data_IF_449014548894
#
_entry.id   IF_449014548894
#
_cell.length_a   1.000
_cell.length_b   1.000
_cell.length_c   1.000
_cell.angle_alpha   90.00
_cell.angle_beta   90.00
_cell.angle_gamma   90.00
#
_symmetry.space_group_name_H-M   'P 1'
#
loop_
_entity.id
_entity.type
_entity.pdbx_description
1 polymer ?
#
# COMPACT_ATOMS: atom_id res chain seq x y z
N UNK A 1 17.97 -14.31 5.76
CA UNK A 1 16.72 -13.36 5.45
C UNK A 1 17.58 -12.77 4.03
N UNK A 2 18.19 -11.72 3.94
CA UNK A 2 18.50 -11.20 2.32
C UNK A 2 18.98 -12.32 1.50
N UNK A 3 19.83 -13.27 1.58
CA UNK A 3 20.07 -14.53 0.79
C UNK A 3 18.85 -14.98 0.32
N UNK A 4 17.79 -15.31 0.83
CA UNK A 4 16.77 -15.53 0.30
C UNK A 4 15.85 -14.86 -0.22
N UNK A 5 15.92 -13.38 0.27
CA UNK A 5 15.26 -12.53 -0.70
C UNK A 5 15.86 -12.08 -1.98
N UNK A 6 17.44 -12.02 -2.00
CA UNK A 6 17.83 -11.43 -3.21
C UNK A 6 17.47 -12.98 -4.31
N UNK A 7 17.68 -14.52 -3.77
CA UNK A 7 17.09 -15.75 -4.35
C UNK A 7 16.16 -16.09 -4.98
N UNK A 8 15.17 -15.18 -3.96
CA UNK A 8 13.96 -15.19 -4.57
C UNK A 8 13.35 -14.13 -6.00
N UNK A 9 14.11 -12.85 -6.13
CA UNK A 9 13.73 -11.70 -6.81
C UNK A 9 12.86 -11.09 -6.11
N UNK A 10 13.06 -11.12 -4.28
CA UNK A 10 11.77 -10.14 -3.82
C UNK A 10 12.60 -9.17 -3.01
N UNK A 11 12.97 -7.38 -4.32
CA UNK A 11 13.49 -7.01 -4.54
C UNK A 11 12.42 -5.83 -4.76
N UNK A 12 13.10 -3.77 -4.15
CA UNK A 12 11.48 -3.39 -4.15
C UNK A 12 11.01 -3.57 -5.68
N UNK A 13 11.82 -3.16 -6.84
CA UNK A 13 11.47 -3.07 -8.28
C UNK A 13 10.34 -4.65 -8.88
N UNK A 14 10.87 -5.06 -8.77
CA UNK A 14 9.89 -6.30 -8.68
C UNK A 14 8.64 -6.52 -8.09
N UNK A 15 9.14 -6.46 -6.59
CA UNK A 15 7.55 -5.94 -6.02
C UNK A 15 6.61 -5.00 -6.25
N UNK A 16 6.90 -3.78 -6.51
CA UNK A 16 6.54 -2.81 -7.83
C UNK A 16 5.84 -3.41 -9.17
N UNK A 17 6.42 -4.22 -9.64
CA UNK A 17 5.63 -4.04 -10.91
C UNK A 17 3.85 -4.64 -11.10
N UNK A 18 3.54 -3.74 -11.79
CA UNK A 18 2.32 -4.12 -12.33
C UNK A 18 1.29 -3.98 -10.89
N UNK A 19 1.81 -3.12 -9.46
CA UNK A 19 0.86 -3.95 -8.49
C UNK A 19 -0.44 -2.70 -8.53
N UNK A 20 -0.23 -1.70 -8.97
CA UNK A 20 -1.59 -1.05 -9.01
C UNK A 20 -2.19 -1.18 -10.38
N UNK A 21 -3.67 -1.48 -10.17
CA UNK A 21 -4.58 -1.00 -11.57
C UNK A 21 -5.99 -0.29 -10.93
N UNK A 22 -5.93 0.14 -12.29
CA UNK A 22 -6.82 0.97 -13.08
C UNK A 22 -8.26 0.65 -12.61
N UNK A 23 -9.41 1.20 -11.72
CA UNK A 23 -10.51 0.48 -12.27
C UNK A 23 -11.02 0.87 -13.67
N UNK A 24 -10.91 2.06 -14.48
CA UNK A 24 -11.10 2.21 -15.47
C UNK A 24 -10.42 2.03 -16.60
N UNK A 25 -9.26 1.10 -16.56
CA UNK A 25 -8.50 0.26 -17.81
C UNK A 25 -7.76 1.24 -18.28
N UNK A 26 -7.35 2.31 -18.11
CA UNK A 26 -6.74 3.37 -18.75
C UNK A 26 -4.86 3.16 -19.20
N UNK A 27 -4.71 2.79 -17.80
CA UNK A 27 -3.25 2.36 -17.43
C UNK A 27 -3.01 0.57 -17.45
N UNK A 28 -4.05 -0.45 -17.16
CA UNK A 28 -3.89 -1.52 -17.01
C UNK A 28 -5.27 -2.19 -16.93
N UNK A 29 -5.61 -2.02 -18.24
CA UNK A 29 -6.83 -2.49 -18.68
C UNK A 29 -8.36 -2.71 -17.64
N UNK A 30 -9.66 -2.65 -18.30
CA UNK A 30 -10.44 -2.22 -17.27
C UNK A 30 -10.44 -3.68 -16.40
N UNK A 31 -10.50 -3.42 -15.20
CA UNK A 31 -11.20 -4.58 -14.30
C UNK A 31 -12.58 -4.45 -13.85
N UNK A 32 -13.33 -3.48 -14.42
CA UNK A 32 -14.65 -3.30 -14.02
C UNK A 32 -15.68 -3.66 -14.74
N UNK A 33 -16.85 -4.45 -14.32
CA UNK A 33 -17.88 -4.62 -15.05
C UNK A 33 -18.57 -3.21 -14.72
N UNK A 34 -18.86 -2.57 -15.67
CA UNK A 34 -19.83 -1.31 -15.61
C UNK A 34 -21.28 -1.58 -15.46
N UNK A 35 -21.66 -2.92 -15.86
CA UNK A 35 -22.98 -3.86 -16.06
C UNK A 35 -23.66 -4.15 -14.55
N UNK A 36 -22.20 -4.91 -14.13
CA UNK A 36 -22.66 -5.32 -13.25
C UNK A 36 -22.20 -4.95 -11.74
N UNK A 37 -21.26 -3.91 -11.56
CA UNK A 37 -19.81 -3.48 -10.55
C UNK A 37 -19.18 -4.21 -9.81
N UNK A 38 -18.93 -5.95 -10.35
CA UNK A 38 -18.35 -6.51 -10.44
C UNK A 38 -16.91 -6.17 -11.02
N UNK A 39 -15.82 -6.91 -10.26
CA UNK A 39 -14.57 -7.30 -11.16
C UNK A 39 -14.20 -8.51 -11.23
N UNK A 40 -14.14 -8.99 -12.39
CA UNK A 40 -14.04 -10.48 -13.31
C UNK A 40 -12.81 -11.23 -13.22
N UNK A 41 -12.99 -11.82 -12.33
CA UNK A 41 -11.55 -12.85 -11.96
C UNK A 41 -10.69 -12.41 -11.07
N UNK A 42 -11.50 -11.48 -10.23
CA UNK A 42 -10.49 -10.90 -9.31
C UNK A 42 -11.17 -11.64 -7.81
N UNK A 43 -10.16 -11.86 -6.77
CA UNK A 43 -10.46 -12.16 -5.47
C UNK A 43 -10.47 -11.29 -4.72
N UNK A 44 -11.73 -9.88 -4.36
CA UNK A 44 -11.55 -8.60 -3.76
C UNK A 44 -11.27 -8.38 -2.49
N UNK A 45 -10.70 -8.10 -1.75
CA UNK A 45 -10.42 -7.56 -0.14
C UNK A 45 -10.47 -6.03 0.52
N UNK A 46 -11.57 -5.93 0.89
CA UNK A 46 -11.83 -4.48 1.25
C UNK A 46 -11.32 -4.80 2.88
N UNK A 47 -10.57 -3.58 2.68
CA UNK A 47 -9.62 -3.29 4.38
C UNK A 47 -10.44 -1.99 5.00
N UNK A 48 -11.50 -1.70 4.50
CA UNK A 48 -12.76 -0.99 5.25
C UNK A 48 -13.07 -1.21 6.47
N UNK A 49 -13.70 -0.52 7.55
CA UNK A 49 -14.11 -0.15 8.38
C UNK A 49 -15.28 -1.70 8.18
N UNK A 50 -15.77 -2.55 9.02
CA UNK A 50 -17.04 -3.19 8.99
C UNK A 50 -18.62 -2.11 8.55
N UNK A 51 -18.76 -1.02 8.81
CA UNK A 51 -19.69 0.12 8.95
C UNK A 51 -19.77 0.33 7.48
N UNK A 52 -18.08 0.62 6.91
CA UNK A 52 -18.36 1.72 5.58
C UNK A 52 -18.79 0.49 4.82
N UNK A 53 -18.02 -0.60 5.03
CA UNK A 53 -17.64 -2.29 4.15
C UNK A 53 -19.51 -2.13 3.66
N UNK A 54 -20.39 -2.68 5.08
CA UNK A 54 -21.48 -2.86 5.08
C UNK A 54 -22.82 -1.94 4.43
N UNK A 55 -22.16 -0.41 4.39
CA UNK A 55 -22.98 0.54 3.51
C UNK A 55 -23.10 0.49 2.33
N UNK A 56 -21.88 0.26 1.56
CA UNK A 56 -21.51 -0.21 0.57
C UNK A 56 -20.25 -0.66 0.11
N UNK A 57 -19.92 -1.91 -0.58
CA UNK A 57 -18.92 -2.21 -1.35
C UNK A 57 -18.55 -2.57 -2.28
N UNK A 58 -17.40 -3.15 -3.03
CA UNK A 58 -17.73 -3.32 -4.61
C UNK A 58 -17.94 -5.32 -4.81
N UNK A 59 -18.96 -4.99 -5.20
CA UNK A 59 -19.52 -6.59 -5.82
C UNK A 59 -18.50 -7.70 -5.48
N UNK A 60 -19.02 -8.41 -4.89
CA UNK A 60 -18.59 -9.51 -3.94
C UNK A 60 -17.42 -9.25 -3.48
N UNK A 61 -16.96 -8.23 -2.76
CA UNK A 61 -15.85 -7.93 -2.05
C UNK A 61 -15.73 -8.64 -0.84
N UNK A 62 -15.06 -9.06 0.02
CA UNK A 62 -14.93 -9.50 1.23
C UNK A 62 -14.29 -8.20 2.12
N UNK A 63 -15.00 -8.06 3.29
CA UNK A 63 -14.20 -7.34 3.84
C UNK A 63 -13.08 -7.91 5.03
N UNK A 64 -11.95 -7.36 5.28
CA UNK A 64 -10.79 -8.10 5.67
C UNK A 64 -10.22 -6.77 6.97
N UNK A 65 -9.57 -7.84 7.67
CA UNK A 65 -8.38 -6.87 8.73
C UNK A 65 -7.20 -6.80 7.67
N UNK A 66 -7.13 -5.82 7.97
CA UNK A 66 -5.54 -5.87 7.59
C UNK A 66 -4.39 -7.05 7.91
N UNK A 67 -4.35 -7.10 9.14
CA UNK A 67 -3.67 -8.16 10.35
C UNK A 67 -3.98 -9.45 9.75
N UNK A 68 -5.21 -9.48 9.10
CA UNK A 68 -5.71 -11.30 8.89
C UNK A 68 -5.72 -11.55 7.43
N UNK A 69 -5.53 -10.26 6.26
CA UNK A 69 -4.81 -10.95 5.16
C UNK A 69 -4.30 -11.68 4.62
N UNK A 70 -3.05 -12.26 4.97
CA UNK A 70 -2.30 -13.22 4.86
C UNK A 70 -3.39 -14.79 5.42
N UNK A 71 -3.43 -14.94 6.66
CA UNK A 71 -4.18 -15.75 7.11
C UNK A 71 -5.90 -16.01 6.60
N UNK A 72 -6.12 -15.15 6.03
CA UNK A 72 -7.68 -15.30 4.99
C UNK A 72 -7.68 -15.62 3.85
N UNK A 73 -6.09 -15.25 3.36
CA UNK A 73 -5.66 -15.73 1.98
C UNK A 73 -5.71 -17.04 1.61
N UNK A 74 -4.93 -17.76 2.76
CA UNK A 74 -4.85 -19.04 3.28
C UNK A 74 -5.92 -20.09 3.74
N UNK A 75 -6.95 -19.57 4.58
CA UNK A 75 -8.09 -19.86 4.06
C UNK A 75 -8.70 -19.97 3.66
N UNK A 76 -8.88 -19.00 2.51
CA UNK A 76 -9.42 -19.21 1.38
C UNK A 76 -9.18 -20.38 0.80
N UNK A 77 -7.83 -20.61 0.09
CA UNK A 77 -7.12 -21.84 -0.70
C UNK A 77 -6.71 -21.41 -1.56
N UNK A 78 -6.75 -19.46 -1.64
CA UNK A 78 -6.08 -18.76 -2.37
C UNK A 78 -4.55 -19.84 -3.25
N UNK A 79 -4.82 -19.77 -4.81
CA UNK A 79 -3.24 -20.15 -4.91
C UNK A 79 -2.82 -19.16 -5.13
N UNK A 80 -0.83 -19.20 -5.43
CA UNK A 80 -0.30 -18.30 -5.42
C UNK A 80 -0.23 -17.27 -6.72
N UNK A 81 -0.73 -17.90 -7.56
CA UNK A 81 -1.15 -17.11 -8.96
C UNK A 81 -2.42 -16.80 -9.00
N UNK A 82 -3.12 -16.76 -7.72
CA UNK A 82 -4.38 -16.13 -7.85
C UNK A 82 -4.44 -14.34 -7.79
N UNK A 83 -5.22 -13.72 -8.64
CA UNK A 83 -5.46 -12.70 -8.97
C UNK A 83 -6.22 -11.48 -7.69
N UNK A 84 -5.47 -11.29 -6.62
CA UNK A 84 -5.89 -10.73 -5.25
C UNK A 84 -6.17 -9.19 -5.70
N UNK A 85 -7.31 -8.06 -5.17
CA UNK A 85 -7.38 -7.26 -5.34
C UNK A 85 -7.44 -6.44 -4.56
N UNK A 86 -6.93 -5.38 -3.75
CA UNK A 86 -6.82 -5.17 -1.95
C UNK A 86 -7.43 -3.41 -2.63
N UNK A 87 -8.27 -3.16 -1.83
CA UNK A 87 -8.84 -2.26 -1.66
C UNK A 87 -8.89 -1.41 0.05
N UNK A 88 -8.80 -0.18 -0.28
CA UNK A 88 -9.22 0.84 1.35
C UNK A 88 -9.78 2.02 0.87
N UNK A 89 -9.70 2.83 1.64
CA UNK A 89 -10.10 4.22 1.67
C UNK A 89 -9.50 4.54 0.32
N UNK A 90 -8.03 4.46 0.21
CA UNK A 90 -7.23 5.62 -0.55
C UNK A 90 -5.66 4.69 -1.16
N UNK A 91 -5.93 3.45 -1.01
CA UNK A 91 -4.83 2.77 -1.36
C UNK A 91 -3.65 2.58 -0.87
N UNK A 92 -3.41 3.63 0.13
CA UNK A 92 -2.47 3.49 1.31
C UNK A 92 -1.90 1.87 1.97
N UNK A 93 -3.37 1.82 2.78
CA UNK A 93 -3.35 0.93 3.30
C UNK A 93 -3.14 -0.88 2.61
N UNK A 94 -3.78 -0.76 1.32
CA UNK A 94 -4.05 -2.03 0.66
C UNK A 94 -2.81 -1.88 0.22
N UNK A 95 -1.71 -1.11 -0.09
CA UNK A 95 -0.71 -1.03 -0.61
C UNK A 95 0.32 -1.92 0.20
N UNK A 96 0.38 -1.69 1.77
CA UNK A 96 0.97 -2.44 2.69
C UNK A 96 0.58 -3.76 2.80
N UNK A 97 -0.95 -4.49 2.40
CA UNK A 97 -1.31 -5.88 2.78
C UNK A 97 -1.26 -6.20 0.87
N UNK A 98 -1.36 -5.67 -0.22
CA UNK A 98 -0.37 -5.92 -1.09
C UNK A 98 1.08 -6.42 -1.50
N UNK A 99 1.72 -5.57 -0.85
CA UNK A 99 3.86 -5.48 -0.63
C UNK A 99 3.67 -7.09 0.47
N UNK A 100 2.46 -7.26 1.70
CA UNK A 100 2.55 -8.19 2.25
C UNK A 100 2.52 -10.10 1.32
N UNK A 101 1.35 -9.94 0.88
CA UNK A 101 1.17 -11.02 -0.24
C UNK A 101 1.63 -11.10 -1.09
N UNK A 102 3.04 -10.19 -1.58
CA UNK A 102 3.69 -10.72 -2.62
C UNK A 102 4.85 -11.26 -2.20
N UNK A 103 5.38 -10.30 -1.36
CA UNK A 103 6.50 -10.80 -0.47
C UNK A 103 6.49 -13.00 0.36
N UNK A 104 4.95 -12.93 0.42
CA UNK A 104 4.42 -14.32 0.86
C UNK A 104 4.21 -14.92 -0.51
N UNK A 105 4.52 -14.89 -1.75
CA UNK A 105 4.58 -15.29 -2.97
C UNK A 105 2.85 -15.11 -3.45
N UNK A 106 2.19 -14.76 -3.30
CA UNK A 106 0.86 -14.21 -4.16
C UNK A 106 1.35 -12.91 -4.98
N UNK A 107 2.09 -13.08 -6.05
CA UNK A 107 2.37 -12.13 -6.96
C UNK A 107 1.74 -11.07 -7.67
N UNK A 108 0.40 -12.11 -8.20
CA UNK A 108 -0.79 -11.11 -8.99
C UNK A 108 -1.63 -10.27 -7.94
N UNK A 109 -1.07 -10.03 -6.84
CA UNK A 109 -2.13 -9.69 -5.79
C UNK A 109 -1.55 -7.56 -6.33
N UNK A 110 -2.64 -7.07 -6.05
CA UNK A 110 -2.49 -6.03 -6.72
C UNK A 110 -3.83 -4.79 -5.89
N UNK A 111 -3.30 -3.94 -6.43
CA UNK A 111 -3.84 -2.39 -5.19
C UNK A 111 -4.68 -1.50 -6.08
N UNK A 112 -6.12 -1.76 -5.94
CA UNK A 112 -7.14 -0.80 -6.48
C UNK A 112 -6.65 1.03 -6.49
N UNK A 113 -6.08 1.43 -7.63
CA UNK A 113 -5.58 3.00 -7.60
C UNK A 113 -6.50 3.65 -7.29
N UNK A 114 -5.84 4.71 -5.93
CA UNK A 114 -6.82 5.48 -4.85
C UNK A 114 -7.66 4.75 -3.86
N UNK A 115 -8.26 3.17 -4.21
CA UNK A 115 -9.15 2.82 -3.22
C UNK A 115 -10.48 3.05 -3.68
N UNK A 116 -11.42 2.68 -3.09
CA UNK A 116 -12.84 3.09 -3.05
C UNK A 116 -13.03 4.51 -3.93
N UNK A 117 -11.86 5.37 -3.57
CA UNK A 117 -12.22 6.90 -4.18
C UNK A 117 -12.03 7.01 -5.94
N UNK A 118 -11.16 6.10 -5.63
CA UNK A 118 -10.73 5.75 -7.52
C UNK A 118 -11.82 4.91 -8.13
N UNK A 119 -12.89 4.34 -7.11
CA UNK A 119 -13.58 3.29 -7.61
C UNK A 119 -14.91 4.29 -8.00
N UNK A 120 -15.36 5.06 -7.05
CA UNK A 120 -16.33 6.04 -7.33
C UNK A 120 -16.40 7.60 -6.57
N UNK A 121 -16.57 8.30 -7.63
CA UNK A 121 -16.55 9.89 -6.70
C UNK A 121 -16.98 10.40 -5.11
N UNK A 122 -18.47 9.26 -4.82
CA UNK A 122 -18.67 9.22 -3.63
C UNK A 122 -18.00 8.66 -2.36
N UNK A 123 -17.06 8.17 -2.82
CA UNK A 123 -15.88 7.36 -1.61
C UNK A 123 -14.77 8.56 -1.60
N UNK A 124 -14.93 9.77 -2.50
CA UNK A 124 -13.40 10.02 -2.18
C UNK A 124 -13.15 11.56 -0.96
N UNK A 125 -14.27 11.47 -0.17
CA UNK A 125 -14.06 11.99 1.27
C UNK A 125 -12.53 11.95 1.82
N UNK A 126 -12.39 10.64 2.24
CA UNK A 126 -10.74 10.36 2.53
C UNK A 126 -9.90 11.05 2.26
N UNK A 127 -9.66 10.63 0.26
CA UNK A 127 -8.45 11.35 0.15
C UNK A 127 -8.71 12.51 -0.22
N UNK A 128 -9.34 13.12 -0.24
CA UNK A 128 -9.75 14.48 -0.19
C UNK A 128 -9.17 15.43 1.06
N UNK A 129 -9.45 14.88 2.30
CA UNK A 129 -9.03 15.20 3.62
C UNK A 129 -8.01 14.54 3.97
N UNK A 130 -7.28 13.83 3.80
CA UNK A 130 -6.04 13.21 3.56
C UNK A 130 -5.11 14.34 2.91
N UNK A 131 -5.04 14.72 1.68
CA UNK A 131 -4.22 15.31 0.73
C UNK A 131 -4.35 16.29 0.74
N UNK A 132 -5.78 17.03 1.43
CA UNK A 132 -5.79 18.74 1.17
C UNK A 132 -6.38 19.01 -0.06
N UNK A 133 -6.41 18.02 -0.91
CA UNK A 133 -7.13 18.90 -2.48
C UNK A 133 -8.60 19.02 -2.10
N UNK A 134 -8.74 19.87 -2.84
CA UNK A 134 -9.81 20.91 -2.57
C UNK A 134 -10.21 21.48 -1.51
N UNK A 135 -9.55 21.54 -0.68
CA UNK A 135 -9.11 22.30 0.61
C UNK A 135 -8.04 23.36 0.77
N UNK A 136 -8.67 24.63 0.05
CA UNK A 136 -7.44 25.60 -0.07
C UNK A 136 -6.49 26.13 1.19
N UNK A 137 -7.35 25.87 2.12
CA UNK A 137 -6.18 26.04 3.35
C UNK A 137 -5.06 24.85 4.00
N UNK A 138 -4.89 23.60 2.84
CA UNK A 138 -4.29 22.87 3.06
C UNK A 138 -3.62 22.66 1.64
N UNK A 139 -4.25 23.18 0.41
CA UNK A 139 -3.40 22.39 -0.66
C UNK A 139 -1.99 23.09 -0.77
N UNK A 140 -1.22 24.19 -0.11
CA UNK A 140 -0.11 24.03 0.09
C UNK A 140 0.70 24.51 0.90
N UNK A 141 0.13 23.59 1.95
CA UNK A 141 1.01 23.27 3.28
C UNK A 141 2.35 23.25 3.27
N UNK A 142 3.14 23.14 2.49
CA UNK A 142 4.54 22.88 2.30
C UNK A 142 5.09 23.99 1.17
N UNK A 143 4.44 24.96 0.77
CA UNK A 143 5.45 25.67 0.15
C UNK A 143 5.64 26.95 0.66
N UNK A 144 6.82 27.46 0.50
CA UNK A 144 7.14 28.68 1.58
C UNK A 144 7.65 28.05 3.39
N UNK A 145 7.35 26.76 3.27
CA UNK A 145 7.80 26.29 4.57
C UNK A 145 9.35 26.60 4.73
N UNK A 146 9.78 26.70 6.09
CA UNK A 146 11.38 26.47 6.06
C UNK A 146 11.96 25.13 5.67
N UNK A 147 11.60 24.22 5.81
CA UNK A 147 11.66 22.73 5.70
C UNK A 147 11.28 22.10 4.11
N UNK A 148 10.48 23.39 3.39
CA UNK A 148 10.53 22.62 1.71
C UNK A 148 11.61 23.18 1.45
N UNK A 149 12.93 23.19 0.76
CA UNK A 149 13.63 23.00 0.21
C UNK A 149 13.97 22.53 -1.34
N UNK A 150 14.61 23.27 -2.14
CA UNK A 150 15.34 22.78 -3.16
C UNK A 150 16.64 22.54 -3.39
N UNK A 151 16.93 22.58 -2.12
CA UNK A 151 18.64 21.79 -2.07
C UNK A 151 18.90 20.35 -2.14
N UNK A 152 20.15 20.38 -2.98
CA UNK A 152 20.41 19.06 -3.66
C UNK A 152 20.29 17.86 -2.26
N UNK A 153 19.92 16.11 -2.53
CA UNK A 153 19.32 15.65 -1.46
C UNK A 153 21.20 15.76 -0.85
N UNK A 154 20.82 15.11 0.56
CA UNK A 154 22.09 14.66 1.62
C UNK A 154 22.85 13.61 0.92
N UNK A 155 24.06 13.55 1.36
CA UNK A 155 24.69 12.06 0.76
C UNK A 155 24.01 11.15 1.61
N UNK A 156 24.21 9.87 0.74
CA UNK A 156 23.41 8.69 1.46
C UNK A 156 24.59 8.03 2.02
N UNK A 157 24.16 7.88 3.62
CA UNK A 157 24.59 7.51 4.65
C UNK A 157 25.23 5.98 4.35
N UNK A 158 26.01 5.28 5.52
CA UNK A 158 26.48 3.93 5.28
C UNK A 158 25.93 3.23 6.36
N UNK A 159 25.06 2.33 6.65
CA UNK A 159 24.27 1.91 7.71
C UNK A 159 24.26 0.49 7.82
N UNK A 160 24.42 -0.54 9.08
CA UNK A 160 24.71 -1.82 9.49
C UNK A 160 23.13 -2.41 9.13
N UNK A 161 23.40 -3.16 8.53
CA UNK A 161 22.33 -4.38 8.07
C UNK A 161 21.40 -4.51 9.53
N UNK A 162 20.01 -4.41 9.40
CA UNK A 162 19.27 -4.73 10.44
C UNK A 162 19.47 -6.28 11.05
N UNK A 163 19.60 -6.27 12.33
CA UNK A 163 19.47 -7.53 13.24
C UNK A 163 18.03 -7.21 13.95
N UNK A 164 17.24 -8.34 14.25
CA UNK A 164 16.52 -8.97 15.14
C UNK A 164 16.55 -10.36 15.62
N UNK A 165 16.34 -10.36 16.76
CA UNK A 165 15.58 -11.84 17.21
C UNK A 165 14.60 -12.18 17.24
N UNK A 166 15.12 -13.35 16.80
CA UNK A 166 13.85 -15.17 15.43
C UNK A 166 14.43 -16.03 16.15
N UNK A 167 13.04 -16.75 16.43
CA UNK A 167 13.55 -18.55 16.49
C UNK A 167 13.74 -19.10 14.94
N UNK A 168 13.14 -18.48 13.52
CA UNK A 168 13.55 -19.18 12.75
C UNK A 168 14.20 -19.02 12.13
N UNK A 169 14.93 -19.99 11.08
CA UNK A 169 16.23 -20.43 11.11
C UNK A 169 16.20 -20.19 9.79
N UNK A 170 15.43 -20.43 8.70
CA UNK A 170 15.19 -20.28 7.40
C UNK A 170 14.37 -19.05 6.90
N UNK A 171 15.07 -18.88 6.08
CA UNK A 171 15.04 -17.05 5.02
C UNK A 171 13.32 -16.92 5.02
N UNK A 172 12.31 -18.31 4.40
CA UNK A 172 11.52 -17.93 3.90
C UNK A 172 10.30 -18.00 5.04
N UNK A 173 10.74 -18.77 6.49
CA UNK A 173 9.93 -18.64 8.35
C UNK A 173 10.26 -17.25 8.60
N UNK A 174 11.63 -16.55 8.33
CA UNK A 174 12.00 -15.21 8.77
C UNK A 174 11.25 -13.87 8.24
N UNK A 175 11.23 -14.01 6.82
CA UNK A 175 10.39 -13.29 6.17
C UNK A 175 8.78 -13.33 6.32
N UNK A 176 8.32 -15.00 6.51
CA UNK A 176 6.98 -14.68 6.97
C UNK A 176 6.39 -13.84 8.41
N UNK A 177 7.41 -14.60 9.37
CA UNK A 177 7.10 -14.11 10.72
C UNK A 177 7.31 -12.38 10.73
N UNK A 178 8.61 -11.69 9.88
CA UNK A 178 8.64 -10.40 9.62
C UNK A 178 7.11 -9.70 9.02
N UNK A 179 6.58 -10.39 8.11
CA UNK A 179 5.39 -9.68 7.27
C UNK A 179 4.17 -9.90 8.17
N UNK A 180 3.69 -10.64 9.00
CA UNK A 180 3.04 -10.69 9.79
C UNK A 180 3.27 -10.07 10.85
N UNK A 181 4.03 -9.70 11.51
CA UNK A 181 4.42 -8.73 12.72
C UNK A 181 4.57 -7.16 12.06
N UNK A 182 4.78 -7.16 11.38
CA UNK A 182 4.00 -5.61 10.16
C UNK A 182 2.76 -5.45 9.95
N UNK A 183 2.01 -6.08 9.66
CA UNK A 183 0.70 -6.71 9.66
C UNK A 183 -0.01 -6.12 10.75
N UNK A 184 0.13 -7.22 12.05
CA UNK A 184 0.34 -6.42 13.22
C UNK A 184 0.18 -5.13 13.71
N UNK A 185 1.39 -4.82 13.36
CA UNK A 185 1.95 -3.30 13.75
C UNK A 185 0.37 -2.30 13.18
N UNK A 186 -0.09 -2.97 12.24
CA UNK A 186 -1.09 -2.18 11.41
C UNK A 186 -0.21 -0.92 10.88
N UNK A 187 -0.48 0.32 9.66
CA UNK A 187 -0.78 1.26 9.34
C UNK A 187 -0.37 2.63 9.99
N UNK A 188 0.69 2.82 9.85
CA UNK A 188 0.70 4.14 10.84
C UNK A 188 0.93 5.65 9.93
N UNK A 189 0.22 6.68 10.00
CA UNK A 189 0.51 7.75 9.30
C UNK A 189 0.34 8.91 10.09
N UNK A 190 1.02 9.93 9.29
CA UNK A 190 1.78 11.32 9.99
C UNK A 190 0.71 12.44 9.39
N UNK A 191 0.11 13.68 9.27
CA UNK A 191 -0.50 14.58 8.74
C UNK A 191 0.94 15.34 8.26
N UNK A 192 0.39 16.26 6.76
CA UNK A 192 1.74 16.91 6.22
C UNK A 192 1.95 17.75 7.60
N UNK A 193 1.34 18.48 8.34
CA UNK A 193 1.33 19.86 9.45
C UNK A 193 2.25 19.22 10.40
N UNK A 194 1.80 18.28 10.84
CA UNK A 194 2.36 17.82 11.92
C UNK A 194 3.70 17.15 11.54
N UNK A 195 4.35 16.52 10.21
CA UNK A 195 5.58 16.20 10.03
C UNK A 195 6.42 17.85 9.52
N UNK A 196 6.35 18.29 9.01
CA UNK A 196 6.47 19.06 8.31
C UNK A 196 7.01 20.28 9.87
N UNK A 197 6.21 20.47 11.28
CA UNK A 197 6.45 21.10 11.79
C UNK A 197 7.83 20.47 13.25
N UNK A 198 7.68 19.23 12.76
CA UNK A 198 8.71 18.02 13.37
C UNK A 198 9.69 17.02 12.27
N UNK A 199 9.82 17.70 11.23
CA UNK A 199 10.59 17.49 10.28
C UNK A 199 12.03 16.57 10.69
N UNK A 200 12.41 17.11 11.92
CA UNK A 200 13.82 16.62 12.32
C UNK A 200 13.73 15.12 12.99
N UNK A 201 12.10 14.63 12.95
CA UNK A 201 12.19 13.31 14.08
C UNK A 201 12.14 12.50 12.88
N UNK A 202 12.08 12.72 11.83
CA UNK A 202 11.52 11.89 10.52
C UNK A 202 12.84 11.58 9.60
N UNK A 203 13.39 10.33 9.39
CA UNK A 203 13.67 10.10 8.16
C UNK A 203 12.90 10.24 6.70
N UNK A 204 12.88 11.17 6.03
CA UNK A 204 12.02 10.78 5.23
C UNK A 204 13.02 10.55 3.65
N UNK A 205 11.90 9.38 3.13
CA UNK A 205 12.80 8.90 1.74
C UNK A 205 11.44 8.74 0.57
N UNK A 206 11.88 9.71 -0.43
CA UNK A 206 11.70 9.90 -1.04
C UNK A 206 11.56 8.79 -2.76
N UNK A 207 10.68 8.91 -3.38
CA UNK A 207 10.48 7.49 -4.39
C UNK A 207 10.61 8.23 -5.80
N UNK A 208 10.91 9.32 -5.71
CA UNK A 208 10.57 9.71 -6.77
C UNK A 208 12.04 9.96 -7.87
N UNK A 209 11.86 10.27 -8.97
CA UNK A 209 13.40 10.42 -10.06
C UNK A 209 14.10 12.09 -9.34
N UNK A 210 15.37 11.61 -9.69
CA UNK A 210 16.19 12.94 -9.05
C UNK A 210 15.35 13.97 -10.28
N UNK A 211 14.89 14.23 -11.15
CA UNK A 211 14.52 15.08 -11.56
C UNK A 211 13.36 15.73 -11.01
N UNK A 212 12.27 14.71 -10.13
CA UNK A 212 11.22 15.36 -9.60
C UNK A 212 11.53 15.52 -8.36
N UNK A 213 12.76 15.29 -7.58
CA UNK A 213 13.13 15.67 -6.39
C UNK A 213 13.55 17.07 -6.53
N UNK A 214 14.25 17.72 -7.31
CA UNK A 214 14.90 18.57 -7.56
C UNK A 214 13.80 19.63 -7.65
#
# INVERSE_FOLDING_TARGET
>A
LKSYMISNNLDLPAMLTAWVVDPNGTSTGGIVDDATSAIPGYTVFDLRSAADFATNHIKNAKNVVLKDVITTTETLGLAKDAKILVVCYTGQTAGQAVMALRLLGWKNAQVLKWGMAGWNATYKGPWVNNSGYEIPANGDLAVGHANWVTTAAPATGSFAEPSWITPATDGAAILRERVLAVLAAGFSTSDGSAMLATQANYNTVHYWSAAEYN
#
